data_IF_536870315331
#
_entry.id   IF_536870315331
#
_cell.length_a   1.000
_cell.length_b   1.000
_cell.length_c   1.000
_cell.angle_alpha   90.00
_cell.angle_beta   90.00
_cell.angle_gamma   90.00
#
_symmetry.space_group_name_H-M   'P 1'
#
loop_
_entity.id
_entity.type
_entity.pdbx_description
1 polymer ?
#
# COMPACT_ATOMS: atom_id res chain seq x y z
N UNK A 1 28.50 -14.97 -22.30
CA UNK A 1 28.53 -13.27 -22.63
C UNK A 1 26.91 -12.92 -22.47
N UNK A 2 25.87 -13.51 -22.09
CA UNK A 2 24.70 -13.06 -22.18
C UNK A 2 24.37 -12.93 -20.49
N UNK A 3 24.61 -12.92 -19.85
CA UNK A 3 24.24 -12.35 -18.32
C UNK A 3 24.48 -11.13 -18.09
N UNK A 4 25.58 -10.38 -18.87
CA UNK A 4 25.49 -9.03 -18.61
C UNK A 4 24.58 -7.62 -18.96
N UNK A 5 23.91 -8.41 -20.20
CA UNK A 5 22.43 -6.94 -20.80
C UNK A 5 21.72 -7.61 -20.01
N UNK A 6 21.27 -8.33 -19.24
CA UNK A 6 20.16 -8.60 -18.26
C UNK A 6 19.87 -7.83 -16.79
N UNK A 7 21.28 -7.50 -16.59
CA UNK A 7 21.65 -6.44 -14.75
C UNK A 7 21.41 -4.92 -15.64
N UNK A 8 21.53 -4.78 -16.40
CA UNK A 8 21.73 -3.12 -17.47
C UNK A 8 20.67 -2.74 -17.38
N UNK A 9 19.43 -3.63 -17.94
CA UNK A 9 18.13 -2.86 -17.99
C UNK A 9 17.50 -2.99 -16.94
N UNK A 10 17.39 -4.03 -16.09
CA UNK A 10 16.96 -3.87 -14.75
C UNK A 10 17.56 -3.14 -14.22
N UNK A 11 18.97 -2.36 -13.84
CA UNK A 11 18.62 -1.04 -13.31
C UNK A 11 18.42 -0.05 -13.63
N UNK A 12 18.24 -0.10 -15.08
CA UNK A 12 17.49 1.57 -15.98
C UNK A 12 16.09 1.46 -15.28
N UNK A 13 15.49 0.61 -15.33
CA UNK A 13 13.78 0.30 -14.66
C UNK A 13 13.53 0.71 -13.58
N UNK A 14 14.68 0.45 -12.66
CA UNK A 14 14.69 0.47 -11.29
C UNK A 14 14.96 2.24 -11.11
N UNK A 15 15.19 3.00 -12.03
CA UNK A 15 15.41 4.25 -11.43
C UNK A 15 14.06 5.28 -11.99
N UNK A 16 13.45 4.68 -13.19
CA UNK A 16 12.08 4.98 -13.40
C UNK A 16 11.19 5.61 -12.36
N UNK A 17 10.56 5.26 -11.17
CA UNK A 17 10.11 5.73 -9.99
C UNK A 17 10.96 7.23 -9.77
N UNK A 18 12.32 7.15 -9.18
CA UNK A 18 13.03 8.21 -8.82
C UNK A 18 12.82 9.15 -10.01
N UNK A 19 13.10 9.08 -11.00
CA UNK A 19 13.17 9.77 -12.94
C UNK A 19 11.54 10.28 -12.19
N UNK A 20 10.47 9.91 -12.10
CA UNK A 20 9.52 10.24 -12.52
C UNK A 20 9.12 11.26 -11.28
N UNK A 21 9.37 10.99 -10.14
CA UNK A 21 9.40 11.47 -8.69
C UNK A 21 10.34 12.93 -9.03
N UNK A 22 11.04 13.27 -9.83
CA UNK A 22 12.33 14.08 -10.00
C UNK A 22 11.59 15.46 -11.27
N UNK A 23 11.12 14.62 -11.90
CA UNK A 23 9.99 15.32 -13.24
C UNK A 23 8.93 15.82 -12.28
N UNK A 24 8.24 15.54 -11.60
CA UNK A 24 7.14 15.84 -10.82
C UNK A 24 7.44 16.81 -9.90
N UNK A 25 8.59 16.89 -8.87
CA UNK A 25 8.69 17.95 -8.41
C UNK A 25 8.87 19.41 -8.84
N UNK A 26 9.35 19.33 -10.25
CA UNK A 26 9.56 20.57 -11.05
C UNK A 26 8.03 20.76 -11.79
N UNK A 27 7.07 20.02 -11.36
CA UNK A 27 5.74 20.52 -12.03
C UNK A 27 4.91 21.32 -10.95
N UNK A 28 3.99 21.98 -11.32
CA UNK A 28 3.14 23.25 -10.22
C UNK A 28 2.15 21.81 -9.96
N UNK A 29 2.02 22.52 -8.53
CA UNK A 29 0.81 21.79 -7.97
C UNK A 29 -0.07 22.65 -6.97
N UNK A 30 -1.52 22.55 -6.74
CA UNK A 30 -1.75 23.37 -5.80
C UNK A 30 -2.81 22.74 -4.66
N UNK A 31 -3.51 23.48 -4.20
CA UNK A 31 -4.60 22.76 -2.99
C UNK A 31 -5.37 23.92 -2.79
N UNK A 32 -6.71 24.07 -1.99
CA UNK A 32 -7.75 25.07 -2.06
C UNK A 32 -7.71 24.53 -0.44
N UNK A 33 -8.20 25.60 0.40
CA UNK A 33 -8.69 25.20 1.31
C UNK A 33 -10.45 25.09 1.53
N UNK A 34 -11.40 23.77 2.04
CA UNK A 34 -12.43 23.25 1.42
C UNK A 34 -13.32 23.32 2.65
N UNK A 35 -12.58 23.43 4.28
CA UNK A 35 -13.15 23.23 5.53
C UNK A 35 -12.74 23.30 6.87
N UNK A 36 -12.90 23.63 7.73
CA UNK A 36 -12.36 23.41 9.02
C UNK A 36 -12.98 23.32 9.93
N UNK A 37 -13.36 22.01 10.40
CA UNK A 37 -14.26 21.29 11.13
C UNK A 37 -13.88 20.99 12.97
N UNK A 38 -14.30 21.16 13.75
CA UNK A 38 -14.34 20.55 15.25
C UNK A 38 -14.71 19.29 15.40
N UNK A 39 -13.51 18.16 15.82
CA UNK A 39 -14.23 17.22 16.57
C UNK A 39 -13.94 16.91 17.65
N UNK A 40 -14.40 16.22 18.59
CA UNK A 40 -13.81 15.90 19.93
C UNK A 40 -12.32 15.47 20.25
N UNK A 41 -11.24 16.70 21.05
CA UNK A 41 -10.35 16.56 21.01
C UNK A 41 -9.08 17.07 19.96
N UNK A 42 -9.69 17.92 18.73
CA UNK A 42 -9.16 18.01 17.57
C UNK A 42 -9.51 18.98 16.61
N UNK A 43 -8.99 19.12 15.73
CA UNK A 43 -9.45 20.31 14.66
C UNK A 43 -9.07 19.62 13.60
N UNK A 44 -10.12 19.60 12.24
CA UNK A 44 -10.12 19.20 11.25
C UNK A 44 -9.99 20.20 9.91
N UNK A 45 -8.99 19.78 8.67
CA UNK A 45 -8.95 20.72 7.77
C UNK A 45 -9.01 19.90 6.93
N UNK A 46 -9.79 20.36 5.84
CA UNK A 46 -9.83 20.12 4.72
C UNK A 46 -9.51 20.76 3.46
N UNK A 47 -9.17 20.31 2.38
CA UNK A 47 -8.48 20.47 0.99
C UNK A 47 -9.02 19.93 -0.17
N UNK A 48 -8.79 20.44 -0.96
CA UNK A 48 -9.01 19.93 -2.62
C UNK A 48 -7.39 20.15 -2.92
N UNK A 49 -6.47 18.84 -3.51
CA UNK A 49 -4.91 19.00 -3.70
C UNK A 49 -5.38 18.33 -5.17
N UNK A 50 -4.67 19.81 -6.08
CA UNK A 50 -4.62 19.67 -6.95
C UNK A 50 -2.77 18.94 -7.42
N UNK A 51 -2.48 17.44 -7.31
CA UNK A 51 -1.31 17.04 -7.06
C UNK A 51 -0.52 17.06 -8.00
N UNK A 52 -0.63 16.48 -9.52
CA UNK A 52 0.26 16.57 -11.04
C UNK A 52 -1.11 16.19 -11.79
N UNK A 53 -0.69 15.98 -12.82
CA UNK A 53 -1.08 15.92 -14.05
C UNK A 53 -0.12 14.33 -14.42
N UNK A 54 -1.16 13.33 -15.13
CA UNK A 54 -0.81 11.84 -15.19
C UNK A 54 -1.60 11.54 -16.57
N UNK A 55 -1.27 10.72 -17.12
CA UNK A 55 0.42 9.85 -17.66
C UNK A 55 1.43 11.36 -17.89
N UNK A 56 1.14 12.63 -18.85
CA UNK A 56 1.64 13.57 -19.30
C UNK A 56 1.86 14.35 -18.69
N UNK A 57 2.79 14.97 -17.93
CA UNK A 57 2.81 16.52 -17.27
C UNK A 57 2.04 17.33 -17.71
N UNK A 58 2.30 17.55 -19.16
CA UNK A 58 1.64 18.74 -20.03
C UNK A 58 0.40 18.78 -20.66
N UNK A 59 0.47 17.28 -21.26
CA UNK A 59 -0.73 16.84 -21.90
C UNK A 59 -2.16 16.15 -20.70
N UNK A 60 -1.36 15.38 -19.52
CA UNK A 60 -2.34 14.03 -18.63
C UNK A 60 -3.26 15.40 -18.19
N UNK A 61 -4.02 14.26 -17.82
CA UNK A 61 -5.52 14.56 -16.57
C UNK A 61 -4.34 15.06 -15.55
N UNK A 62 -5.15 16.20 -14.46
CA UNK A 62 -4.54 16.61 -13.21
C UNK A 62 -5.58 16.01 -12.58
N UNK A 63 -4.67 15.36 -11.58
CA UNK A 63 -5.23 14.28 -10.42
C UNK A 63 -5.81 15.11 -9.30
N UNK A 64 -7.02 15.05 -8.40
CA UNK A 64 -7.44 15.93 -7.80
C UNK A 64 -7.68 14.57 -6.69
N UNK A 65 -7.68 15.65 -5.03
CA UNK A 65 -7.89 14.66 -4.29
C UNK A 65 -8.58 14.79 -2.80
N UNK A 66 -9.30 14.65 -2.31
CA UNK A 66 -9.52 15.24 -0.94
C UNK A 66 -7.96 14.77 0.37
N UNK A 67 -7.99 16.01 0.67
CA UNK A 67 -7.05 15.64 1.93
C UNK A 67 -7.40 16.27 3.25
N UNK A 68 -7.23 15.38 4.21
CA UNK A 68 -7.42 16.04 5.70
C UNK A 68 -6.53 15.95 6.38
N UNK A 69 -6.35 16.94 7.04
CA UNK A 69 -5.49 17.02 8.10
C UNK A 69 -6.04 17.39 9.45
N UNK A 70 -5.82 16.48 10.24
CA UNK A 70 -6.21 16.03 11.35
C UNK A 70 -5.14 16.24 12.58
N UNK A 71 -5.75 17.36 13.30
CA UNK A 71 -4.29 17.62 14.88
C UNK A 71 -5.19 17.68 16.09
N UNK A 72 -4.39 17.46 16.92
CA UNK A 72 -5.17 17.21 18.14
C UNK A 72 -5.00 18.50 18.95
N UNK A 73 -5.63 18.71 20.24
CA UNK A 73 -5.38 19.95 20.43
C UNK A 73 -4.61 20.25 21.38
N UNK A 74 -3.85 18.97 21.67
CA UNK A 74 -2.78 19.21 22.53
C UNK A 74 -1.63 18.09 21.86
N UNK A 75 -0.74 18.86 20.85
CA UNK A 75 0.01 17.78 20.03
C UNK A 75 1.39 17.75 20.50
N UNK A 76 1.59 16.11 20.48
CA UNK A 76 3.04 15.52 21.05
C UNK A 76 3.64 15.70 20.34
N UNK A 77 5.21 15.95 20.45
CA UNK A 77 6.20 15.36 19.67
C UNK A 77 6.07 14.09 18.95
N UNK A 78 6.79 13.92 17.72
CA UNK A 78 6.59 12.38 17.00
C UNK A 78 6.15 12.48 15.55
N UNK A 79 6.25 11.42 15.01
CA UNK A 79 5.98 11.65 13.94
C UNK A 79 4.10 11.85 13.52
N UNK A 80 3.59 12.26 12.66
CA UNK A 80 2.68 11.98 12.39
C UNK A 80 2.30 10.98 11.35
N UNK A 81 1.11 10.49 11.56
CA UNK A 81 0.48 8.80 10.21
C UNK A 81 -0.09 9.75 9.16
N UNK A 82 0.32 9.33 8.03
CA UNK A 82 0.05 9.29 6.61
C UNK A 82 -1.10 8.27 6.10
N UNK A 83 -1.83 8.49 6.00
CA UNK A 83 -2.95 7.37 5.27
C UNK A 83 -2.73 7.68 3.72
N UNK A 84 -2.86 6.84 2.91
CA UNK A 84 -3.19 6.75 1.79
C UNK A 84 -4.65 5.79 1.24
N UNK A 85 -5.64 6.70 1.62
CA UNK A 85 -6.63 6.10 1.20
C UNK A 85 -7.37 6.24 0.01
N UNK A 86 -8.60 5.16 -0.18
CA UNK A 86 -9.80 5.06 -1.41
C UNK A 86 -10.48 6.19 -1.31
N UNK A 87 -11.47 6.13 -2.08
CA UNK A 87 -12.58 6.47 -2.12
C UNK A 87 -12.91 6.81 -3.66
N UNK A 88 -14.24 7.32 -3.95
CA UNK A 88 -14.83 7.90 -5.53
C UNK A 88 -15.13 9.64 -5.10
N UNK A 89 -14.36 10.25 -6.00
CA UNK A 89 -14.30 11.72 -5.93
C UNK A 89 -16.02 12.20 -6.62
N UNK A 90 -16.58 11.11 -7.83
CA UNK A 90 -17.17 11.38 -8.31
C UNK A 90 -17.67 10.00 -9.37
N UNK A 91 -18.72 9.93 -10.27
CA UNK A 91 -18.92 8.85 -10.71
C UNK A 91 -18.76 8.92 -11.97
N UNK A 92 -18.24 9.98 -12.62
CA UNK A 92 -17.82 10.18 -14.25
C UNK A 92 -18.73 10.99 -14.65
N UNK A 93 -19.61 11.08 -13.69
CA UNK A 93 -21.15 12.51 -14.46
C UNK A 93 -20.96 13.48 -13.27
N UNK A 94 -19.60 13.47 -12.28
CA UNK A 94 -19.92 14.46 -11.57
C UNK A 94 -20.45 14.51 -10.35
N UNK A 95 -20.85 13.57 -10.00
CA UNK A 95 -21.64 13.45 -8.79
C UNK A 95 -20.50 12.83 -7.62
N UNK A 96 -20.22 13.29 -6.49
CA UNK A 96 -19.78 12.46 -5.17
C UNK A 96 -20.24 11.61 -5.15
N UNK A 97 -19.07 10.55 -4.94
CA UNK A 97 -19.98 8.90 -4.81
C UNK A 97 -19.70 8.04 -3.57
N UNK A 98 -18.27 8.57 -2.90
CA UNK A 98 -18.57 7.67 -1.48
C UNK A 98 -17.29 8.67 -0.67
N UNK A 99 -17.70 8.57 0.77
CA UNK A 99 -15.81 8.34 1.24
C UNK A 99 -14.86 7.53 1.31
N UNK A 100 -14.05 8.28 1.83
CA UNK A 100 -12.74 6.76 2.29
C UNK A 100 -13.40 6.10 2.89
N UNK A 101 -13.14 4.97 3.10
CA UNK A 101 -13.37 3.89 3.81
C UNK A 101 -12.41 2.51 4.17
N UNK A 102 -11.32 3.01 3.63
CA UNK A 102 -10.37 1.96 4.20
C UNK A 102 -9.59 2.03 5.53
N UNK A 103 -9.43 3.58 6.17
CA UNK A 103 -9.54 4.57 6.99
C UNK A 103 -10.77 5.13 6.95
N UNK A 104 -12.12 5.50 7.27
CA UNK A 104 -12.88 6.17 7.86
C UNK A 104 -12.62 7.00 8.45
N UNK A 105 -13.66 8.32 9.02
CA UNK A 105 -13.44 9.67 9.60
C UNK A 105 -13.25 9.22 11.03
N UNK A 106 -14.18 8.26 11.27
CA UNK A 106 -14.50 8.06 12.79
C UNK A 106 -12.85 7.26 13.05
N UNK A 107 -12.42 6.09 12.54
CA UNK A 107 -11.38 5.55 12.44
C UNK A 107 -9.83 6.74 12.94
N UNK A 108 -9.79 7.91 11.80
CA UNK A 108 -9.15 8.75 11.69
C UNK A 108 -9.26 10.00 12.84
N UNK A 109 -10.20 10.05 13.55
CA UNK A 109 -10.58 10.87 14.86
C UNK A 109 -9.76 9.92 15.98
N UNK A 110 -10.46 9.02 15.92
CA UNK A 110 -9.86 7.87 17.00
C UNK A 110 -8.68 8.17 17.18
N UNK A 111 -7.58 7.89 16.25
CA UNK A 111 -6.51 7.93 15.68
C UNK A 111 -5.80 8.85 16.34
N UNK A 112 -6.21 10.17 16.24
CA UNK A 112 -5.79 11.15 17.06
C UNK A 112 -6.20 11.45 18.34
N UNK A 113 -7.22 10.93 18.77
CA UNK A 113 -7.51 11.46 20.32
C UNK A 113 -6.25 10.82 21.30
N UNK A 114 -6.63 9.29 20.44
CA UNK A 114 -6.27 8.03 21.31
C UNK A 114 -4.17 8.12 21.93
N UNK A 115 -3.91 9.19 20.17
CA UNK A 115 -2.23 9.24 20.08
C UNK A 115 -1.82 10.20 20.20
N UNK A 116 -2.52 11.49 19.86
CA UNK A 116 -2.12 12.99 20.34
C UNK A 116 -1.12 12.88 19.10
N UNK A 117 -1.64 12.60 18.34
CA UNK A 117 -0.51 12.55 17.09
C UNK A 117 -1.33 13.39 15.41
N UNK A 118 -0.46 13.93 15.02
CA UNK A 118 -1.68 14.83 13.12
C UNK A 118 -1.77 13.52 12.83
N UNK A 119 -2.98 13.51 11.77
CA UNK A 119 -3.07 12.77 10.63
C UNK A 119 -3.47 13.45 9.21
N UNK A 120 -2.42 13.11 8.73
CA UNK A 120 -2.51 13.30 7.35
C UNK A 120 -3.97 11.89 6.03
N UNK A 121 -4.51 12.29 6.29
CA UNK A 121 -5.52 11.63 4.61
C UNK A 121 -5.73 11.98 3.55
N UNK A 122 -5.38 11.52 3.01
CA UNK A 122 -5.12 11.29 1.28
C UNK A 122 -6.13 10.88 0.25
N UNK A 123 -7.42 11.23 0.29
CA UNK A 123 -8.44 10.05 -0.41
C UNK A 123 -8.29 10.05 -1.58
N UNK A 124 -9.14 9.44 -2.64
CA UNK A 124 -9.36 9.41 -3.95
C UNK A 124 -7.89 9.16 -4.37
N UNK A 125 -7.09 7.98 -4.22
CA UNK A 125 -6.14 7.48 -4.82
C UNK A 125 -6.22 5.92 -5.29
N UNK A 126 -6.51 5.51 -6.19
CA UNK A 126 -6.31 6.58 -7.40
C UNK A 126 -7.25 7.80 -7.23
N UNK A 127 -7.44 8.43 -7.98
CA UNK A 127 -8.84 9.09 -8.68
C UNK A 127 -9.52 8.15 -9.85
N UNK A 128 -11.40 8.30 -9.19
CA UNK A 128 -11.71 7.03 -10.10
C UNK A 128 -12.96 7.76 -10.24
N UNK A 129 -13.98 7.12 -10.89
CA UNK A 129 -13.80 6.51 -12.67
C UNK A 129 -12.81 7.23 -12.88
N UNK A 130 -11.60 6.67 -14.10
CA UNK A 130 -10.60 7.51 -14.85
C UNK A 130 -10.62 6.54 -16.02
N UNK A 131 -10.31 7.19 -17.42
CA UNK A 131 -10.25 7.17 -18.34
C UNK A 131 -8.84 6.93 -18.47
N UNK A 132 -7.99 5.84 -20.05
CA UNK A 132 -7.04 6.38 -20.33
C UNK A 132 -6.87 6.87 -21.36
N UNK A 133 -5.90 7.45 -21.61
CA UNK A 133 -5.95 8.02 -22.78
C UNK A 133 -5.96 7.61 -24.23
N UNK A 134 -6.72 7.69 -25.23
CA UNK A 134 -6.94 7.06 -26.43
C UNK A 134 -7.94 6.22 -25.55
N UNK A 135 -8.64 5.79 -24.85
CA UNK A 135 -9.69 4.40 -24.08
C UNK A 135 -10.80 5.19 -23.68
N UNK A 136 -11.76 5.22 -23.89
CA UNK A 136 -12.80 5.92 -23.26
C UNK A 136 -12.98 5.54 -21.95
N UNK A 137 -13.30 4.22 -21.85
CA UNK A 137 -13.78 3.45 -21.00
C UNK A 137 -13.04 4.08 -19.28
N UNK A 138 -14.49 3.90 -18.61
CA UNK A 138 -13.85 4.27 -17.21
C UNK A 138 -13.95 3.05 -15.96
N UNK A 139 -12.84 3.53 -15.67
CA UNK A 139 -12.07 2.15 -14.69
C UNK A 139 -12.02 2.45 -13.28
N UNK A 140 -12.03 1.72 -12.74
CA UNK A 140 -11.95 1.78 -11.28
C UNK A 140 -10.92 0.73 -10.37
N UNK A 141 -10.22 1.09 -9.30
CA UNK A 141 -9.40 0.13 -8.65
C UNK A 141 -8.50 -1.02 -9.50
N UNK A 142 -8.83 -2.26 -9.37
CA UNK A 142 -7.65 -3.01 -9.83
C UNK A 142 -7.89 -3.39 -11.72
N UNK A 143 -8.77 -2.97 -11.75
CA UNK A 143 -9.11 -2.47 -13.61
C UNK A 143 -8.55 -1.32 -14.07
N UNK A 144 -7.97 -0.21 -13.07
CA UNK A 144 -7.56 0.66 -14.04
C UNK A 144 -6.00 0.84 -13.46
N UNK A 145 -5.72 -0.15 -12.33
CA UNK A 145 -4.44 -0.77 -12.31
C UNK A 145 -3.87 -1.67 -13.47
N UNK A 146 -4.67 -2.86 -13.78
CA UNK A 146 -4.29 -3.69 -14.74
C UNK A 146 -3.83 -3.02 -16.30
N UNK A 147 -5.08 -1.95 -16.37
CA UNK A 147 -4.80 -1.75 -17.70
C UNK A 147 -4.03 -0.66 -18.02
N UNK A 148 -3.74 0.32 -16.68
CA UNK A 148 -1.87 1.15 -16.40
C UNK A 148 -0.70 0.15 -16.95
N UNK A 149 -0.98 -1.04 -16.43
CA UNK A 149 0.24 -2.33 -16.37
C UNK A 149 0.51 -2.49 -18.12
N UNK A 150 -1.24 -2.83 -18.63
CA UNK A 150 -1.06 -3.11 -19.98
C UNK A 150 -0.32 -2.38 -20.97
N UNK A 151 -0.78 -1.06 -21.07
CA UNK A 151 -0.58 -0.34 -21.29
C UNK A 151 1.20 0.61 -21.55
N UNK A 152 1.69 0.05 -20.16
CA UNK A 152 3.13 -0.24 -20.18
C UNK A 152 3.74 -1.63 -20.92
N UNK A 153 3.18 -2.92 -21.20
CA UNK A 153 3.52 -4.24 -21.12
C UNK A 153 3.59 -3.94 -23.07
N UNK A 154 2.52 -3.36 -23.54
CA UNK A 154 2.52 -2.94 -25.02
C UNK A 154 3.36 -2.41 -25.62
N UNK A 155 4.11 -0.96 -25.01
CA UNK A 155 4.89 -0.10 -26.00
C UNK A 155 5.66 0.25 -24.40
N UNK A 156 6.39 -0.58 -23.77
CA UNK A 156 7.61 -0.29 -22.63
C UNK A 156 8.66 0.95 -23.03
N UNK A 157 8.93 1.27 -24.29
CA UNK A 157 9.83 2.12 -25.15
C UNK A 157 9.06 3.47 -24.33
N UNK A 158 9.29 4.51 -23.55
CA UNK A 158 9.18 5.98 -23.01
C UNK A 158 7.81 5.82 -22.16
N UNK A 159 7.41 4.59 -21.88
CA UNK A 159 6.08 4.42 -21.45
C UNK A 159 6.52 3.84 -19.61
N UNK A 160 7.77 4.00 -19.04
CA UNK A 160 7.83 3.97 -17.82
C UNK A 160 7.04 4.61 -16.74
N UNK A 161 6.58 5.60 -17.05
CA UNK A 161 5.96 6.56 -15.99
C UNK A 161 3.57 5.86 -15.74
N UNK A 162 3.49 5.21 -16.96
CA UNK A 162 2.19 4.86 -16.90
C UNK A 162 1.64 3.68 -16.02
N UNK A 163 2.44 2.89 -15.11
CA UNK A 163 2.22 1.91 -13.95
C UNK A 163 1.28 2.88 -13.02
N UNK A 164 0.10 3.03 -12.78
CA UNK A 164 -0.53 3.39 -11.90
C UNK A 164 0.20 3.71 -10.28
N UNK A 165 1.09 2.66 -9.92
CA UNK A 165 1.28 2.94 -8.44
C UNK A 165 2.80 4.30 -7.81
N UNK A 166 3.69 4.97 -9.54
CA UNK A 166 4.12 5.77 -9.96
C UNK A 166 3.45 7.19 -9.57
N UNK A 167 2.18 7.41 -9.98
CA UNK A 167 1.32 8.58 -9.55
C UNK A 167 0.66 8.84 -8.35
N UNK A 168 0.07 7.41 -7.81
CA UNK A 168 -0.01 7.10 -6.60
C UNK A 168 0.97 7.45 -5.31
N UNK A 169 1.84 6.90 -5.01
CA UNK A 169 2.97 7.59 -4.52
C UNK A 169 2.83 9.11 -4.76
N UNK A 170 3.32 9.76 -5.82
CA UNK A 170 3.55 10.89 -5.95
C UNK A 170 2.59 11.87 -5.41
N UNK A 171 1.07 11.29 -5.70
CA UNK A 171 0.22 11.86 -4.62
C UNK A 171 0.07 12.12 -3.37
N UNK A 172 0.89 11.42 -2.73
CA UNK A 172 1.05 10.67 -1.22
C UNK A 172 2.57 11.89 -0.82
N UNK A 173 3.42 11.69 -1.29
CA UNK A 173 4.48 12.64 -1.32
C UNK A 173 3.55 14.25 -1.32
N UNK A 174 2.82 14.55 -2.24
CA UNK A 174 2.07 15.97 -1.82
C UNK A 174 0.95 16.23 -1.02
N UNK A 175 0.61 15.63 -0.66
CA UNK A 175 -0.02 15.19 0.72
C UNK A 175 0.86 15.46 1.59
N UNK A 176 2.00 15.27 1.90
CA UNK A 176 3.52 15.49 2.87
C UNK A 176 3.58 16.86 2.78
N UNK A 177 3.61 17.78 1.59
CA UNK A 177 4.05 19.02 1.12
C UNK A 177 3.28 19.66 1.21
N UNK A 178 2.03 19.25 1.26
CA UNK A 178 0.60 20.27 1.92
C UNK A 178 0.78 20.47 3.46
N UNK A 179 0.69 19.33 3.85
CA UNK A 179 0.89 19.21 5.15
C UNK A 179 1.93 20.15 6.20
N UNK A 180 3.17 19.97 5.38
CA UNK A 180 4.59 20.76 5.30
C UNK A 180 4.49 22.26 5.33
N UNK A 181 3.16 22.73 4.40
CA UNK A 181 3.03 23.95 4.23
C UNK A 181 1.70 24.25 5.28
N UNK A 182 1.24 23.86 5.64
CA UNK A 182 -0.13 23.83 6.78
C UNK A 182 0.73 24.25 7.95
N UNK A 183 1.56 23.37 8.40
CA UNK A 183 2.26 23.24 9.66
C UNK A 183 3.10 24.36 9.83
N UNK A 184 3.17 24.63 11.16
CA UNK A 184 4.91 25.53 11.34
C UNK A 184 5.72 24.54 11.41
N UNK A 185 6.92 25.39 10.91
CA UNK A 185 7.86 24.55 10.61
C UNK A 185 9.02 23.74 11.69
N UNK A 186 8.53 24.28 13.00
CA UNK A 186 9.26 23.23 14.18
C UNK A 186 8.18 22.29 14.46
N UNK A 187 7.14 22.30 13.80
CA UNK A 187 6.42 21.10 14.12
C UNK A 187 6.00 20.15 12.96
N UNK A 188 6.77 19.98 11.81
CA UNK A 188 6.62 19.32 10.91
C UNK A 188 7.23 18.26 10.91
N UNK A 189 6.40 16.98 11.00
CA UNK A 189 6.64 15.75 11.04
C UNK A 189 7.55 15.24 10.00
N UNK A 190 8.31 13.62 10.57
CA UNK A 190 8.54 12.79 10.20
C UNK A 190 7.47 11.79 9.67
N UNK A 191 7.36 11.12 8.72
CA UNK A 191 5.65 10.22 8.94
C UNK A 191 5.49 8.55 9.03
N UNK A 192 4.63 8.42 9.33
CA UNK A 192 4.79 6.54 9.59
C UNK A 192 3.52 6.57 8.63
N UNK A 193 3.97 5.58 7.53
CA UNK A 193 2.88 5.59 5.79
C UNK A 193 2.32 4.78 6.26
N UNK A 194 0.82 4.57 5.67
CA UNK A 194 0.13 3.20 5.94
C UNK A 194 -1.21 3.57 4.55
N UNK A 195 -1.50 2.62 4.13
CA UNK A 195 -2.30 2.36 3.33
C UNK A 195 -3.04 0.38 3.20
N UNK A 196 -3.96 0.40 2.31
CA UNK A 196 -4.46 -0.90 2.19
C UNK A 196 -4.68 -1.27 0.56
N UNK A 197 -3.96 -2.50 0.56
CA UNK A 197 -3.74 -3.44 -0.65
C UNK A 197 -2.78 -2.11 -1.78
N UNK A 198 -3.22 -2.12 -2.98
CA UNK A 198 -2.56 -1.05 -3.87
C UNK A 198 -1.76 0.02 -3.90
N UNK A 199 -2.85 1.17 -2.53
CA UNK A 199 -1.81 1.81 -1.47
C UNK A 199 -1.39 1.84 -0.82
N UNK A 200 -1.27 0.53 -0.14
CA UNK A 200 -0.14 -0.07 0.69
C UNK A 200 0.97 -0.57 -0.23
N UNK A 201 0.80 -0.69 -1.41
CA UNK A 201 1.92 -0.85 -2.45
C UNK A 201 2.69 0.45 -3.06
N UNK A 202 1.70 1.46 -2.75
CA UNK A 202 2.17 2.72 -3.18
C UNK A 202 3.09 3.32 -2.01
N UNK A 203 2.96 2.87 -1.06
CA UNK A 203 2.78 3.52 0.30
C UNK A 203 4.85 2.63 0.68
N UNK A 204 4.96 1.89 -0.16
CA UNK A 204 6.46 1.63 -0.28
C UNK A 204 7.37 1.44 -0.76
N UNK A 205 6.88 2.60 -2.56
CA UNK A 205 7.78 3.25 -3.08
C UNK A 205 7.90 4.52 -2.63
N UNK A 206 7.66 4.94 -1.55
CA UNK A 206 7.70 6.60 -0.92
C UNK A 206 8.66 6.75 -0.44
N UNK A 207 9.58 5.98 0.85
CA UNK A 207 10.65 6.00 1.18
C UNK A 207 11.95 5.56 0.48
N UNK A 208 11.68 5.43 -1.22
CA UNK A 208 12.72 5.57 -2.38
C UNK A 208 13.29 6.85 -2.03
N UNK A 209 12.70 7.84 -2.45
CA UNK A 209 12.47 9.00 -3.07
C UNK A 209 12.41 10.10 -1.85
N UNK A 210 11.46 9.91 -0.64
CA UNK A 210 11.49 11.49 0.22
C UNK A 210 11.75 10.57 1.90
N UNK A 211 12.59 11.70 2.54
CA UNK A 211 13.52 10.90 3.50
C UNK A 211 12.45 11.20 4.90
N UNK A 212 11.30 12.03 4.54
CA UNK A 212 11.23 12.51 5.61
C UNK A 212 9.74 11.19 6.01
N UNK A 213 9.83 9.76 5.34
CA UNK A 213 8.73 8.50 5.45
C UNK A 213 10.22 7.83 6.69
N UNK A 214 9.72 7.86 7.82
CA UNK A 214 10.21 7.23 8.97
C UNK A 214 10.13 5.55 9.07
N UNK A 215 8.54 5.28 8.86
CA UNK A 215 8.42 4.40 9.62
C UNK A 215 7.01 3.73 8.56
N UNK A 216 6.87 2.12 8.14
CA UNK A 216 6.05 1.77 7.64
C UNK A 216 4.77 0.83 7.89
N UNK A 217 3.57 0.93 7.51
CA UNK A 217 2.52 0.27 8.61
C UNK A 217 1.50 -0.19 7.07
N UNK A 218 2.19 -1.03 5.91
CA UNK A 218 1.08 -1.26 4.81
C UNK A 218 0.38 -2.37 5.28
N UNK A 219 -1.04 -2.38 4.84
CA UNK A 219 -1.94 -3.28 5.23
C UNK A 219 -2.46 -4.29 3.66
N UNK A 220 -2.72 -5.73 3.65
CA UNK A 220 -2.83 -6.68 2.99
C UNK A 220 -2.56 -6.49 1.39
N UNK A 221 -0.99 -7.04 1.47
CA UNK A 221 -0.56 -6.20 0.61
C UNK A 221 0.78 -6.83 0.63
N UNK A 222 1.38 -7.70 -0.74
CA UNK A 222 2.51 -8.70 -0.58
C UNK A 222 3.42 -8.23 -1.92
N UNK A 223 4.89 -8.65 -1.95
CA UNK A 223 5.65 -8.29 -3.16
C UNK A 223 6.18 -9.32 -3.34
N UNK A 224 7.44 -9.22 -4.66
CA UNK A 224 8.41 -10.13 -5.23
C UNK A 224 7.57 -10.94 -6.06
N UNK A 225 6.90 -10.23 -6.93
CA UNK A 225 5.50 -11.16 -7.92
C UNK A 225 6.43 -12.04 -8.59
N UNK A 226 7.33 -12.27 -8.80
CA UNK A 226 7.77 -13.21 -9.84
C UNK A 226 7.96 -14.55 -8.98
N UNK A 227 8.04 -14.38 -7.84
CA UNK A 227 7.84 -15.61 -7.05
C UNK A 227 6.63 -15.83 -6.78
N UNK A 228 5.64 -15.05 -5.57
CA UNK A 228 4.49 -14.62 -5.10
C UNK A 228 3.23 -15.33 -6.36
N UNK A 229 3.57 -14.90 -7.84
CA UNK A 229 2.53 -15.35 -8.68
C UNK A 229 2.33 -16.41 -9.21
N UNK A 230 2.98 -17.55 -9.35
CA UNK A 230 3.44 -18.99 -9.25
C UNK A 230 2.60 -19.84 -7.82
N UNK A 231 2.94 -19.20 -7.05
CA UNK A 231 2.67 -19.60 -5.48
C UNK A 231 1.28 -19.77 -5.29
N UNK A 232 0.01 -17.96 -5.70
CA UNK A 232 -0.60 -18.14 -5.82
C UNK A 232 -1.40 -19.11 -6.62
N UNK A 233 -1.14 -19.11 -7.96
CA UNK A 233 -1.50 -19.92 -8.70
C UNK A 233 -1.70 -21.73 -8.21
N UNK A 234 -0.60 -22.04 -7.83
CA UNK A 234 -0.41 -23.09 -7.26
C UNK A 234 -1.55 -23.16 -6.42
N UNK A 235 -1.30 -22.55 -5.29
CA UNK A 235 -2.74 -22.95 -4.07
C UNK A 235 -3.86 -22.58 -4.22
N UNK A 236 -4.20 -21.84 -5.37
CA UNK A 236 -5.65 -22.12 -5.28
C UNK A 236 -5.90 -23.10 -6.56
N UNK A 237 -5.14 -24.20 -6.93
CA UNK A 237 -5.18 -25.47 -8.11
C UNK A 237 -5.21 -24.90 -8.95
N UNK A 238 -4.40 -24.11 -9.41
CA UNK A 238 -4.08 -23.80 -11.16
C UNK A 238 -4.61 -23.09 -11.68
N UNK A 239 -5.31 -22.45 -11.10
CA UNK A 239 -6.12 -21.23 -11.25
C UNK A 239 -5.55 -19.56 -10.83
N UNK A 240 -6.49 -18.74 -11.02
CA UNK A 240 -6.13 -17.44 -10.28
C UNK A 240 -7.26 -17.23 -9.48
N UNK A 241 -7.33 -16.83 -8.45
CA UNK A 241 -8.17 -16.21 -7.67
C UNK A 241 -9.62 -15.03 -8.19
N UNK A 242 -10.58 -15.16 -7.86
CA UNK A 242 -11.42 -14.38 -8.38
C UNK A 242 -11.05 -12.71 -8.22
N UNK A 243 -10.13 -11.92 -7.38
CA UNK A 243 -9.56 -10.94 -6.80
C UNK A 243 -8.79 -10.70 -8.01
N UNK A 244 -7.96 -10.96 -8.40
CA UNK A 244 -6.81 -11.08 -9.68
C UNK A 244 -7.91 -10.58 -11.28
N UNK A 245 -9.50 -10.89 -11.10
CA UNK A 245 -9.91 -11.15 -12.59
C UNK A 245 -9.38 -9.89 -13.22
N UNK A 246 -9.66 -8.57 -13.13
CA UNK A 246 -8.65 -7.29 -13.80
C UNK A 246 -7.84 -7.68 -14.28
N UNK A 247 -7.00 -8.41 -13.64
CA UNK A 247 -5.44 -8.99 -14.04
C UNK A 247 -5.32 -10.06 -15.34
N UNK A 248 -6.37 -10.53 -14.91
CA UNK A 248 -6.42 -11.97 -16.19
C UNK A 248 -7.44 -11.47 -17.61
N UNK A 249 -8.25 -10.48 -17.14
CA UNK A 249 -8.93 -9.72 -18.16
C UNK A 249 -7.80 -8.68 -18.99
N UNK A 250 -6.85 -7.98 -18.48
CA UNK A 250 -6.40 -7.68 -19.08
C UNK A 250 -5.09 -8.32 -19.94
N UNK A 251 -4.65 -9.50 -19.72
CA UNK A 251 -3.74 -10.37 -20.27
C UNK A 251 -1.85 -10.00 -19.34
N UNK A 252 -2.73 -9.57 -18.25
CA UNK A 252 -1.05 -9.31 -17.24
C UNK A 252 -0.65 -10.49 -16.67
N UNK A 253 -1.20 -11.55 -16.30
CA UNK A 253 -0.88 -12.84 -15.65
C UNK A 253 -0.63 -13.61 -16.71
N UNK A 254 -0.76 -13.79 -18.29
CA UNK A 254 -0.48 -13.99 -19.26
C UNK A 254 1.21 -13.74 -19.35
N UNK A 255 1.34 -12.76 -19.05
CA UNK A 255 3.16 -11.84 -19.16
C UNK A 255 4.11 -12.16 -18.24
N UNK A 256 3.33 -12.80 -16.96
CA UNK A 256 4.10 -13.48 -15.70
C UNK A 256 5.36 -14.20 -16.81
N UNK A 257 6.42 -14.10 -16.24
CA UNK A 257 7.84 -14.93 -16.09
C UNK A 257 8.36 -14.16 -17.93
N UNK A 258 7.86 -13.25 -18.45
CA UNK A 258 8.23 -12.54 -19.63
C UNK A 258 9.36 -11.63 -18.95
N UNK A 259 10.23 -11.10 -20.23
CA UNK A 259 10.99 -9.93 -19.94
C UNK A 259 10.57 -8.25 -19.52
N UNK A 260 9.19 -8.57 -20.54
CA UNK A 260 8.51 -7.05 -20.15
C UNK A 260 7.87 -7.01 -18.69
N UNK A 261 6.86 -8.11 -18.42
CA UNK A 261 6.66 -8.20 -16.57
C UNK A 261 7.89 -8.06 -15.84
N UNK A 262 8.78 -8.85 -16.13
CA UNK A 262 10.31 -8.67 -15.29
C UNK A 262 10.62 -7.19 -15.13
N UNK A 263 10.67 -6.15 -15.95
CA UNK A 263 10.85 -4.68 -16.31
C UNK A 263 9.96 -3.61 -15.62
N UNK A 264 8.45 -4.31 -15.85
CA UNK A 264 7.44 -3.83 -15.22
C UNK A 264 7.30 -3.82 -13.72
N UNK A 265 7.65 -5.05 -13.19
CA UNK A 265 8.56 -5.25 -11.46
C UNK A 265 9.34 -4.59 -11.36
N UNK A 266 10.38 -4.23 -11.96
CA UNK A 266 11.55 -3.47 -11.56
C UNK A 266 11.31 -2.13 -10.97
N UNK A 267 9.98 -1.56 -12.12
CA UNK A 267 9.73 -0.44 -11.66
C UNK A 267 8.76 -0.89 -10.28
N UNK A 268 7.51 -0.94 -10.62
CA UNK A 268 6.71 -1.28 -9.07
C UNK A 268 6.84 -1.97 -7.64
N UNK A 269 7.59 -2.90 -8.24
CA UNK A 269 7.21 -4.25 -7.03
C UNK A 269 8.77 -3.57 -5.77
N UNK A 270 8.21 -3.30 -4.90
CA UNK A 270 8.98 -3.07 -3.62
C UNK A 270 10.24 -3.38 -3.81
N UNK A 271 9.94 -5.05 -3.54
CA UNK A 271 11.28 -6.10 -3.62
C UNK A 271 12.39 -5.70 -4.40
N UNK A 272 12.20 -5.81 -5.81
CA UNK A 272 13.52 -5.09 -6.62
C UNK A 272 14.45 -4.45 -5.94
N UNK A 273 13.91 -3.41 -5.47
CA UNK A 273 14.81 -2.56 -4.71
C UNK A 273 15.50 -2.78 -3.66
N UNK A 274 15.32 -4.01 -3.29
CA UNK A 274 16.39 -4.19 -2.15
C UNK A 274 17.69 -5.10 -2.62
N UNK A 275 18.19 -5.12 -4.06
CA UNK A 275 19.00 -5.32 -4.88
C UNK A 275 19.95 -3.90 -5.05
N UNK A 276 19.10 -2.85 -5.09
CA UNK A 276 19.28 -1.63 -5.79
C UNK A 276 20.22 -0.56 -4.92
N UNK A 277 20.97 0.51 -5.49
CA UNK A 277 21.40 1.48 -4.74
C UNK A 277 20.21 1.71 -3.42
N UNK A 278 18.95 2.12 -3.24
CA UNK A 278 18.27 2.46 -2.67
C UNK A 278 17.56 1.50 -1.48
N UNK A 279 18.07 0.21 -1.22
CA UNK A 279 17.94 -0.96 -0.81
C UNK A 279 17.98 -0.41 1.37
N UNK A 280 18.74 0.30 1.17
CA UNK A 280 19.06 1.42 2.52
C UNK A 280 17.79 2.19 2.49
N UNK A 281 17.24 2.51 2.17
CA UNK A 281 15.56 3.21 2.54
C UNK A 281 14.93 2.72 2.90
N UNK A 282 14.73 1.36 2.34
CA UNK A 282 14.15 0.15 3.01
C UNK A 282 14.34 -0.28 4.54
N UNK A 283 15.25 0.38 5.00
CA UNK A 283 15.49 -0.45 6.18
C UNK A 283 15.01 0.32 7.31
N UNK A 284 14.00 1.00 6.80
CA UNK A 284 12.73 2.06 7.96
C UNK A 284 12.34 0.74 9.06
N UNK A 285 11.88 0.79 10.34
CA UNK A 285 10.97 -0.25 11.24
C UNK A 285 9.76 -0.18 10.36
N UNK A 286 8.96 -1.25 9.85
CA UNK A 286 8.18 -2.06 9.45
C UNK A 286 6.95 -2.90 10.05
N UNK A 287 5.66 -2.83 9.94
CA UNK A 287 4.58 -3.51 10.39
C UNK A 287 4.00 -4.16 9.60
N UNK A 288 3.44 -5.09 8.85
CA UNK A 288 3.17 -5.85 7.95
C UNK A 288 1.91 -6.58 8.46
N UNK A 289 0.55 -6.30 8.17
CA UNK A 289 -0.51 -6.83 8.37
C UNK A 289 -1.30 -7.38 7.38
N UNK A 290 -1.54 -8.73 7.26
CA UNK A 290 -1.84 -9.10 6.51
C UNK A 290 -3.42 -10.19 6.87
N UNK A 291 -4.22 -10.52 6.30
CA UNK A 291 -5.58 -11.10 5.98
C UNK A 291 -5.67 -12.52 6.36
N UNK A 292 -6.25 -13.60 7.11
CA UNK A 292 -5.86 -15.10 7.30
C UNK A 292 -6.56 -15.74 6.03
N UNK A 293 -7.59 -15.46 5.43
CA UNK A 293 -8.63 -15.56 4.63
C UNK A 293 -8.36 -14.62 3.37
N UNK A 294 -7.07 -13.80 3.04
CA UNK A 294 -7.07 -12.94 1.65
C UNK A 294 -7.18 -13.52 0.49
N UNK A 295 -8.29 -13.08 -0.33
CA UNK A 295 -7.91 -13.70 -1.39
C UNK A 295 -7.15 -13.01 -2.92
N UNK A 296 -6.36 -11.99 -2.34
CA UNK A 296 -5.33 -11.87 -3.23
C UNK A 296 -4.31 -12.43 -2.99
N UNK A 297 -3.91 -12.27 -1.88
CA UNK A 297 -2.98 -13.01 -0.90
C UNK A 297 -2.75 -13.87 -0.21
N UNK A 298 -2.45 -15.38 -0.54
CA UNK A 298 -2.13 -16.59 0.29
C UNK A 298 -1.53 -16.16 1.53
N UNK A 299 -2.25 -16.87 3.13
CA UNK A 299 -1.66 -15.97 4.02
C UNK A 299 -0.07 -16.30 4.44
N UNK A 300 0.19 -17.60 3.63
CA UNK A 300 1.92 -17.76 3.56
C UNK A 300 2.49 -17.45 2.26
N UNK A 301 2.29 -15.71 1.55
CA UNK A 301 2.77 -15.19 0.63
C UNK A 301 4.12 -14.68 0.92
N UNK A 302 4.01 -14.40 2.80
CA UNK A 302 5.62 -13.39 3.09
C UNK A 302 6.70 -14.33 3.01
N UNK A 303 6.46 -15.53 2.96
CA UNK A 303 7.21 -16.21 3.13
C UNK A 303 8.44 -16.26 1.60
N UNK A 304 7.87 -15.45 0.53
CA UNK A 304 9.05 -15.27 -0.51
C UNK A 304 9.80 -13.94 -0.62
N UNK A 305 9.36 -13.15 0.55
CA UNK A 305 10.07 -11.86 0.89
C UNK A 305 10.40 -11.57 2.31
N UNK A 306 9.56 -12.13 3.19
CA UNK A 306 9.91 -11.75 4.53
C UNK A 306 11.16 -11.46 5.25
N UNK A 307 12.20 -12.66 4.81
CA UNK A 307 13.33 -12.97 5.73
C UNK A 307 14.54 -11.54 4.54
N UNK A 308 14.07 -11.53 3.50
CA UNK A 308 14.95 -10.62 2.49
C UNK A 308 14.82 -9.18 2.82
N UNK A 309 13.88 -8.79 3.90
CA UNK A 309 13.49 -7.39 4.62
C UNK A 309 14.36 -6.26 5.61
N UNK A 310 15.25 -5.42 5.14
CA UNK A 310 16.25 -5.24 5.47
C UNK A 310 15.66 -4.31 7.05
N UNK A 311 16.21 -4.10 8.20
CA UNK A 311 15.76 -3.53 9.22
C UNK A 311 14.53 -4.11 10.00
N UNK A 312 14.11 -3.50 11.40
CA UNK A 312 13.07 -4.38 11.97
C UNK A 312 11.11 -4.60 11.32
N UNK A 313 11.27 -5.46 11.25
CA UNK A 313 9.90 -5.74 10.41
C UNK A 313 9.30 -7.11 11.20
N UNK A 314 7.87 -6.38 11.63
CA UNK A 314 6.87 -7.47 12.18
C UNK A 314 5.87 -7.41 11.47
N UNK A 315 5.49 -9.04 11.40
CA UNK A 315 4.59 -9.47 10.56
C UNK A 315 2.76 -10.06 11.48
N UNK A 316 2.00 -9.60 11.07
CA UNK A 316 0.61 -9.73 12.32
C UNK A 316 -0.49 -10.11 11.04
N UNK A 317 -0.98 -11.48 11.29
CA UNK A 317 -1.99 -11.74 10.45
C UNK A 317 -3.43 -11.63 11.09
N UNK A 318 -4.16 -11.30 10.53
CA UNK A 318 -5.45 -11.09 11.29
C UNK A 318 -6.09 -12.46 10.99
N UNK A 319 -7.13 -13.06 12.36
CA UNK A 319 -7.72 -14.48 12.43
C UNK A 319 -9.34 -13.39 11.51
N UNK A 320 -9.71 -14.73 10.80
CA UNK A 320 -10.76 -14.56 10.08
C UNK A 320 -11.15 -13.33 9.52
N UNK A 321 -10.58 -13.17 8.83
CA UNK A 321 -10.71 -11.27 8.01
C UNK A 321 -10.14 -12.13 6.44
N UNK A 322 -10.57 -11.55 5.35
CA UNK A 322 -10.38 -11.69 3.88
C UNK A 322 -9.89 -10.05 3.75
N UNK A 323 -9.67 -9.94 2.74
CA UNK A 323 -9.26 -8.71 1.83
C UNK A 323 -9.92 -7.51 2.14
N UNK A 324 -10.99 -7.26 1.61
CA UNK A 324 -11.91 -5.91 2.44
C UNK A 324 -11.93 -5.99 3.86
N UNK A 325 -12.02 -7.22 5.05
CA UNK A 325 -12.22 -7.64 5.90
C UNK A 325 -11.25 -6.95 7.06
N UNK A 326 -10.01 -6.62 6.32
CA UNK A 326 -9.03 -6.00 7.51
C UNK A 326 -9.22 -4.87 7.68
N UNK A 327 -9.94 -4.18 7.51
CA UNK A 327 -10.84 -2.81 7.96
C UNK A 327 -11.42 -3.06 9.23
N UNK A 328 -11.67 -3.97 9.45
CA UNK A 328 -12.20 -4.18 11.12
C UNK A 328 -11.43 -4.09 12.21
N UNK A 329 -9.72 -4.52 11.47
CA UNK A 329 -8.70 -4.78 12.69
C UNK A 329 -7.55 -3.46 12.35
N UNK A 330 -7.98 -2.52 11.86
CA UNK A 330 -7.24 -1.27 11.61
C UNK A 330 -6.83 -0.96 13.39
N UNK A 331 -7.62 -0.28 13.75
CA UNK A 331 -7.30 0.53 15.07
C UNK A 331 -6.19 -0.78 15.79
N UNK A 332 -6.59 -2.09 16.15
CA UNK A 332 -6.59 -3.12 16.97
C UNK A 332 -5.03 -3.23 16.78
N UNK A 333 -4.53 -3.15 15.10
CA UNK A 333 -3.23 -3.48 14.35
C UNK A 333 -2.08 -2.30 14.67
N UNK A 334 -2.92 -0.69 14.43
CA UNK A 334 -2.32 0.22 14.25
C UNK A 334 -1.59 0.68 15.64
N UNK A 335 -2.99 1.34 16.22
CA UNK A 335 -2.50 1.71 17.74
C UNK A 335 -1.53 1.07 18.70
N UNK A 336 -1.59 0.02 18.86
CA UNK A 336 -0.31 -0.77 19.68
C UNK A 336 1.06 -0.11 18.94
N UNK A 337 1.39 -0.30 17.79
CA UNK A 337 2.25 -0.24 16.62
C UNK A 337 2.78 1.59 16.88
N UNK A 338 2.18 1.85 16.84
CA UNK A 338 2.12 3.73 16.80
C UNK A 338 2.18 4.35 18.01
N UNK A 339 1.69 3.86 19.02
CA UNK A 339 2.33 4.07 20.66
C UNK A 339 3.54 3.91 20.15
N UNK A 340 4.22 2.44 20.31
CA UNK A 340 5.24 2.28 20.08
C UNK A 340 6.32 3.20 20.02
N UNK A 341 5.99 3.44 18.63
CA UNK A 341 7.08 4.06 17.46
C UNK A 341 7.37 5.94 17.53
N UNK A 342 5.79 6.26 18.44
CA UNK A 342 5.91 7.74 18.70
C UNK A 342 6.73 7.98 20.57
N UNK A 343 7.34 6.70 21.04
CA UNK A 343 8.03 6.87 22.19
C UNK A 343 9.09 5.87 22.03
N UNK A 344 9.50 5.87 20.70
CA UNK A 344 10.97 5.59 20.45
C UNK A 344 11.26 4.04 20.80
N UNK A 345 10.67 2.92 20.84
CA UNK A 345 10.16 1.53 20.83
C UNK A 345 10.25 0.73 20.51
N UNK A 346 10.86 -0.29 20.13
CA UNK A 346 10.75 -1.11 19.13
C UNK A 346 9.29 -1.82 19.16
N UNK A 347 9.06 -2.42 17.94
CA UNK A 347 8.06 -3.37 18.08
C UNK A 347 8.53 -4.83 18.99
N UNK A 348 7.70 -5.39 20.01
CA UNK A 348 7.97 -6.92 20.42
C UNK A 348 8.72 -8.01 19.48
N UNK A 349 9.87 -8.71 19.76
CA UNK A 349 9.98 -9.72 18.71
C UNK A 349 9.11 -10.45 19.11
N UNK A 350 8.84 -11.49 18.28
CA UNK A 350 8.14 -12.84 18.42
C UNK A 350 8.72 -13.67 17.11
N UNK A 351 9.03 -14.77 17.55
CA UNK A 351 9.38 -15.63 16.47
C UNK A 351 8.85 -17.46 16.83
N UNK A 352 8.12 -17.41 15.58
CA UNK A 352 7.22 -18.91 15.87
C UNK A 352 8.10 -19.60 14.48
N UNK A 353 8.00 -21.21 14.91
CA UNK A 353 8.88 -22.22 14.51
C UNK A 353 7.72 -23.13 14.72
N UNK A 354 7.48 -23.71 13.01
CA UNK A 354 6.89 -24.84 13.02
C UNK A 354 7.30 -25.95 12.55
N UNK A 355 7.24 -27.03 13.96
CA UNK A 355 7.99 -28.48 13.62
C UNK A 355 7.29 -29.12 12.92
N UNK A 356 6.95 -29.82 11.57
CA UNK A 356 6.22 -30.38 10.87
C UNK A 356 5.94 -31.47 11.36
N UNK A 357 7.37 -32.65 11.78
CA UNK A 357 7.64 -34.02 12.58
C UNK A 357 7.08 -34.25 13.36
N UNK A 358 6.83 -33.35 14.71
CA UNK A 358 6.41 -33.11 15.99
C UNK A 358 5.05 -32.60 16.12
N UNK A 359 4.50 -32.11 14.50
CA UNK A 359 3.42 -31.60 14.96
C UNK A 359 3.23 -30.24 16.09
N UNK A 360 4.30 -29.61 16.18
CA UNK A 360 4.17 -28.39 17.68
C UNK A 360 4.85 -27.31 16.30
N UNK A 361 4.57 -25.99 17.27
CA UNK A 361 4.40 -24.83 17.11
C UNK A 361 5.74 -24.68 18.68
N UNK A 362 6.51 -23.86 17.86
CA UNK A 362 7.60 -23.20 19.20
C UNK A 362 7.32 -21.60 19.08
N UNK A 363 6.64 -20.81 20.17
CA UNK A 363 6.98 -19.49 19.95
C UNK A 363 8.08 -19.10 20.79
N UNK A 364 9.09 -18.00 20.62
CA UNK A 364 10.08 -17.53 21.76
C UNK A 364 9.41 -16.11 21.25
N UNK A 365 9.52 -15.20 22.62
CA UNK A 365 9.14 -14.10 22.90
C UNK A 365 10.77 -13.23 22.64
N UNK A 366 10.68 -12.10 22.75
CA UNK A 366 11.81 -10.86 23.36
C UNK A 366 11.91 -10.98 24.92
N UNK A 367 12.00 -9.84 25.67
CA UNK A 367 11.99 -9.34 26.46
C UNK A 367 10.93 -9.20 27.48
N UNK A 368 10.01 -9.21 26.49
CA UNK A 368 8.49 -8.48 27.19
C UNK A 368 7.67 -9.80 26.92
N UNK A 369 7.69 -10.40 27.87
CA UNK A 369 6.25 -11.85 28.72
C UNK A 369 5.08 -11.57 28.01
N UNK A 370 4.27 -12.74 27.29
CA UNK A 370 3.07 -12.05 26.58
C UNK A 370 2.22 -11.99 27.61
N UNK A 371 0.66 -12.04 27.56
CA UNK A 371 0.19 -11.96 28.73
C UNK A 371 -0.83 -13.09 28.19
N UNK A 372 -0.79 -13.75 26.93
CA UNK A 372 -2.10 -14.69 26.47
C UNK A 372 -1.12 -15.09 24.94
N UNK A 373 -1.56 -16.52 24.88
CA UNK A 373 -1.16 -16.94 23.53
C UNK A 373 -2.61 -17.72 23.27
N UNK A 374 -3.15 -17.00 21.53
CA UNK A 374 -4.28 -18.16 21.52
C UNK A 374 -3.86 -18.91 20.02
N UNK A 375 -3.74 -19.67 19.30
CA UNK A 375 -3.56 -20.97 18.66
C UNK A 375 -4.89 -20.70 17.31
N UNK A 376 -4.49 -19.96 16.53
CA UNK A 376 -5.78 -20.16 15.41
C UNK A 376 -5.58 -21.26 14.23
N UNK A 377 -6.07 -22.07 13.65
CA UNK A 377 -5.88 -23.19 13.51
C UNK A 377 -7.49 -23.30 11.98
N UNK A 378 -6.90 -23.49 11.22
CA UNK A 378 -8.04 -23.43 10.19
C UNK A 378 -7.79 -24.71 8.93
N UNK A 379 -8.69 -25.67 8.16
CA UNK A 379 -8.36 -26.81 7.57
C UNK A 379 -9.37 -26.99 6.30
N UNK A 380 -8.39 -26.56 5.10
CA UNK A 380 -9.13 -27.04 4.00
C UNK A 380 -8.31 -27.87 2.95
N UNK A 381 -9.38 -29.03 3.18
CA UNK A 381 -8.75 -30.28 2.65
C UNK A 381 -8.74 -30.06 0.56
N UNK A 382 -9.11 -29.09 0.28
CA UNK A 382 -8.95 -29.08 -1.39
C UNK A 382 -8.20 -27.87 -2.13
N UNK A 383 -7.99 -27.21 -1.10
CA UNK A 383 -7.41 -25.75 -1.35
C UNK A 383 -6.48 -25.51 -0.11
N UNK A 384 -5.81 -24.37 -0.58
CA UNK A 384 -5.46 -23.34 0.70
C UNK A 384 -6.51 -21.96 0.45
N UNK A 385 -7.47 -22.48 0.57
CA UNK A 385 -8.43 -20.81 0.70
C UNK A 385 -9.29 -20.84 1.60
N UNK A 386 -9.19 -20.30 2.37
CA UNK A 386 -9.35 -19.99 3.98
C UNK A 386 -10.02 -18.63 4.19
N UNK A 387 -10.61 -17.86 2.48
CA UNK A 387 -11.82 -17.10 3.09
C UNK A 387 -13.01 -17.06 4.01
N UNK A 388 -13.34 -16.16 4.65
CA UNK A 388 -14.12 -16.38 5.63
C UNK A 388 -15.82 -16.80 4.90
N UNK A 389 -15.91 -16.02 3.88
CA UNK A 389 -16.97 -16.08 3.17
C UNK A 389 -17.34 -17.25 2.47
N UNK A 390 -16.71 -18.15 2.09
CA UNK A 390 -16.76 -19.05 1.79
C UNK A 390 -18.02 -20.40 2.60
N UNK A 391 -18.63 -20.12 1.81
CA UNK A 391 -20.19 -20.86 1.77
C UNK A 391 -21.00 -19.48 0.89
N UNK A 392 -20.87 -18.64 0.76
CA UNK A 392 -22.04 -17.82 0.28
C UNK A 392 -21.72 -18.21 -1.66
N UNK A 393 -22.66 -17.86 -2.46
CA UNK A 393 -22.97 -18.23 -3.64
C UNK A 393 -21.75 -18.11 -4.64
N UNK A 394 -21.26 -17.34 -4.58
CA UNK A 394 -20.11 -16.41 -5.00
C UNK A 394 -18.92 -17.66 -5.20
N UNK A 395 -18.45 -18.23 -3.89
CA UNK A 395 -18.10 -19.18 -4.04
C UNK A 395 -18.06 -20.50 -4.85
N UNK A 396 -18.88 -20.92 -5.17
CA UNK A 396 -19.36 -22.21 -6.42
C UNK A 396 -18.24 -22.09 -7.66
N UNK A 397 -17.39 -21.31 -8.09
CA UNK A 397 -15.90 -21.22 -8.79
C UNK A 397 -14.46 -21.68 -7.99
N UNK A 398 -14.28 -21.61 -6.42
CA UNK A 398 -13.15 -21.88 -5.72
C UNK A 398 -13.17 -23.02 -6.22
#
# INVERSE_FOLDING_TARGET
MAAAGSAGAASDQAEAWPAYHQAQARQPWSYEVVARTRFEGGERRSFMLASQSWPDPQQGTVWHHRVELLQPDVAQPGPALLVINNGVAHDGGGRPVGAANDLPDDVLETLVRTLGMAVVSIADVPPQATALPGDPTLRTEDDLVAASWRRYLDAPAGHAHWPLHLPMAQSAIRAMDLADRELPVAQRPSYIVTGASKRAWASWLLPLVDERVSHLAPFVIDMHWQALAPHIRHVYGGRWPIALGPYVEHGITDAIGSKGFADLMAIVDPYTYLQGPRASRLALPKLLVNASGDDFFPPDATIHYLSALPGPTTLRVAPNSDHGGIRRHTLEMLVPALRRWRSDLPLPQVNAHWDAATARMRVQTGKERPVSAVLWQAYNPDARDFRHACGIPMCRQC
#
